data_IF_442116333081
#
_entry.id   IF_442116333081
#
_cell.length_a   1.000
_cell.length_b   1.000
_cell.length_c   1.000
_cell.angle_alpha   90.00
_cell.angle_beta   90.00
_cell.angle_gamma   90.00
#
_symmetry.space_group_name_H-M   'P 1'
#
loop_
_entity.id
_entity.type
_entity.pdbx_description
1 polymer ?
#
# COMPACT_ATOMS: atom_id res chain seq x y z
N UNK A 1 5.61 2.28 20.76
CA UNK A 1 5.07 2.69 19.67
C UNK A 1 5.79 1.28 18.58
N UNK A 2 4.85 1.19 17.75
CA UNK A 2 4.95 0.33 16.76
C UNK A 2 6.74 0.12 16.03
N UNK A 3 6.92 1.40 15.69
CA UNK A 3 8.45 1.86 14.85
C UNK A 3 9.60 1.50 15.98
N UNK A 4 9.40 1.93 17.38
CA UNK A 4 10.41 1.78 18.15
C UNK A 4 10.71 0.17 18.53
N UNK A 5 10.05 -0.23 17.88
CA UNK A 5 10.19 -2.20 18.67
C UNK A 5 10.42 -3.11 16.72
N UNK A 6 9.65 -2.26 16.24
CA UNK A 6 9.93 -2.73 14.32
C UNK A 6 10.96 -2.14 13.48
N UNK A 7 11.45 -1.40 13.88
CA UNK A 7 12.09 -0.51 12.86
C UNK A 7 13.79 -1.22 12.58
N UNK A 8 14.12 -2.39 11.47
CA UNK A 8 14.88 -2.84 11.26
C UNK A 8 16.28 -1.81 11.87
N UNK A 9 17.67 -2.52 12.13
CA UNK A 9 18.50 -1.48 12.08
C UNK A 9 19.14 -0.99 11.08
N UNK A 10 19.19 -1.53 10.18
CA UNK A 10 19.61 -0.80 8.78
C UNK A 10 18.42 0.04 8.35
N UNK A 11 17.57 0.05 8.69
CA UNK A 11 16.39 1.09 8.37
C UNK A 11 15.10 -0.05 7.59
N UNK A 12 14.26 0.36 7.06
CA UNK A 12 13.63 -0.19 5.86
C UNK A 12 14.26 0.24 4.42
N UNK A 13 13.56 -0.54 3.64
CA UNK A 13 14.10 -0.33 2.05
C UNK A 13 13.60 0.93 1.19
N UNK A 14 12.19 0.70 1.71
CA UNK A 14 10.64 1.34 1.18
C UNK A 14 9.94 1.48 2.35
N UNK A 15 9.53 2.49 2.46
CA UNK A 15 8.24 2.91 3.10
C UNK A 15 7.36 3.49 2.59
N UNK A 16 5.65 3.08 2.30
CA UNK A 16 4.71 3.20 1.33
C UNK A 16 3.27 3.11 2.16
N UNK A 17 2.50 3.83 1.51
CA UNK A 17 1.24 3.97 1.75
C UNK A 17 0.08 4.57 0.93
N UNK A 18 -0.88 3.84 0.71
CA UNK A 18 -2.41 4.51 0.05
C UNK A 18 -2.28 5.77 -0.44
N UNK A 19 -2.84 6.00 -1.33
CA UNK A 19 -2.46 7.74 -1.85
C UNK A 19 -4.03 7.65 -0.91
N UNK A 20 -4.08 9.59 -1.16
CA UNK A 20 -5.23 10.33 -0.43
C UNK A 20 -6.12 10.66 -0.93
N UNK A 21 -7.29 10.14 -1.52
CA UNK A 21 -8.13 9.89 -2.03
C UNK A 21 -9.41 11.37 -2.35
N UNK A 22 -9.24 11.62 -0.92
CA UNK A 22 -10.38 12.63 -0.79
C UNK A 22 -9.92 14.31 -0.81
N UNK A 23 -9.17 14.52 -1.42
CA UNK A 23 -8.49 15.84 -1.64
C UNK A 23 -8.77 16.84 -1.04
N UNK A 24 -10.20 17.67 -1.45
CA UNK A 24 -10.46 18.55 -0.96
C UNK A 24 -11.67 19.05 0.12
N UNK A 25 -12.07 18.17 0.45
CA UNK A 25 -13.72 18.16 0.76
C UNK A 25 -13.53 18.30 2.18
N UNK A 26 -13.78 19.11 3.12
CA UNK A 26 -13.94 19.34 4.31
C UNK A 26 -14.45 18.48 5.27
N UNK A 27 -15.19 17.07 4.51
CA UNK A 27 -15.49 15.67 5.18
C UNK A 27 -14.26 14.71 5.26
N UNK A 28 -13.23 15.05 4.36
CA UNK A 28 -12.11 14.29 4.75
C UNK A 28 -10.49 14.86 5.39
N UNK A 29 -11.17 15.85 6.07
CA UNK A 29 -10.18 16.23 7.10
C UNK A 29 -9.69 15.57 7.83
N UNK A 30 -10.37 14.66 8.27
CA UNK A 30 -9.69 13.94 9.53
C UNK A 30 -8.82 12.91 8.73
N UNK A 31 -9.22 12.14 7.51
CA UNK A 31 -8.45 11.34 7.23
C UNK A 31 -7.24 12.28 6.40
N UNK A 32 -7.46 13.67 6.28
CA UNK A 32 -6.00 14.25 5.86
C UNK A 32 -4.80 14.32 7.03
N UNK A 33 -5.35 14.39 8.04
CA UNK A 33 -4.94 14.62 9.47
C UNK A 33 -4.16 13.74 10.09
N UNK A 34 -5.06 12.18 9.71
CA UNK A 34 -3.98 11.25 10.68
C UNK A 34 -2.91 10.59 8.67
N UNK A 35 -2.88 10.65 7.85
CA UNK A 35 -2.33 11.02 7.12
C UNK A 35 -0.88 11.58 7.31
N UNK A 36 -0.87 12.89 7.35
CA UNK A 36 -0.14 14.22 7.71
C UNK A 36 0.85 13.80 9.23
N UNK A 37 -0.48 13.15 10.15
CA UNK A 37 0.15 12.33 11.43
C UNK A 37 1.13 11.16 10.90
N UNK A 38 0.75 10.50 10.48
CA UNK A 38 1.77 9.33 9.43
C UNK A 38 3.05 9.40 9.59
N UNK A 39 3.21 10.90 8.32
CA UNK A 39 4.32 11.49 8.09
C UNK A 39 5.29 11.90 9.32
N UNK A 40 4.63 12.64 9.85
CA UNK A 40 5.58 13.15 10.76
C UNK A 40 6.03 12.19 11.56
N UNK A 41 5.20 11.45 12.11
CA UNK A 41 5.93 10.24 13.23
C UNK A 41 6.87 9.57 12.44
N UNK A 42 6.49 8.80 10.94
CA UNK A 42 7.82 8.55 10.50
C UNK A 42 9.21 9.16 9.97
N UNK A 43 8.78 10.96 9.72
CA UNK A 43 10.33 11.63 9.90
C UNK A 43 10.94 11.29 11.09
N UNK A 44 10.83 11.54 12.40
CA UNK A 44 10.83 11.32 13.75
C UNK A 44 11.86 10.15 13.68
N UNK A 45 11.71 9.22 12.64
CA UNK A 45 12.65 7.81 12.42
C UNK A 45 13.91 8.06 11.27
N UNK A 46 13.71 9.27 10.96
CA UNK A 46 14.15 9.58 9.30
C UNK A 46 13.70 8.07 8.25
N UNK A 47 12.39 8.35 8.49
CA UNK A 47 11.84 7.77 7.08
C UNK A 47 10.82 8.57 6.25
N UNK A 48 11.07 8.61 5.47
CA UNK A 48 10.25 9.06 4.13
C UNK A 48 9.34 8.34 3.47
N UNK A 49 7.75 8.63 3.34
CA UNK A 49 7.70 7.61 2.01
C UNK A 49 8.00 8.09 1.03
N UNK A 50 8.03 6.77 0.30
CA UNK A 50 8.22 6.50 -1.47
C UNK A 50 6.78 6.99 -1.91
N UNK A 51 7.52 7.71 -3.60
CA UNK A 51 6.35 8.41 -4.31
C UNK A 51 6.08 7.65 -4.88
N UNK A 52 4.98 6.99 -5.23
CA UNK A 52 4.61 6.04 -6.58
C UNK A 52 4.16 6.73 -7.92
N UNK A 53 4.83 6.41 -8.91
CA UNK A 53 4.71 7.11 -10.39
C UNK A 53 4.33 6.21 -11.21
N UNK A 54 2.96 6.32 -11.63
CA UNK A 54 2.30 5.14 -13.09
C UNK A 54 3.26 5.79 -14.14
N UNK A 55 3.47 4.75 -15.16
CA UNK A 55 3.77 5.49 -16.70
C UNK A 55 3.18 6.31 -17.53
N UNK A 56 3.95 7.46 -17.59
CA UNK A 56 3.56 8.43 -18.79
C UNK A 56 2.85 9.35 -17.53
N UNK A 57 2.84 9.62 -16.34
CA UNK A 57 2.64 10.48 -15.32
C UNK A 57 3.64 11.21 -15.71
N UNK A 58 3.61 13.16 -15.30
CA UNK A 58 4.68 13.95 -15.33
C UNK A 58 5.21 13.78 -13.73
N UNK A 59 4.17 14.03 -12.90
CA UNK A 59 4.30 13.97 -10.94
C UNK A 59 3.71 12.80 -10.56
N UNK A 60 4.53 12.37 -9.36
CA UNK A 60 4.36 11.42 -8.63
C UNK A 60 3.61 11.64 -7.91
N UNK A 61 2.54 10.06 -7.58
CA UNK A 61 1.29 10.27 -6.61
C UNK A 61 2.70 10.03 -5.08
N UNK A 62 1.66 10.74 -3.87
CA UNK A 62 2.36 10.70 -2.70
C UNK A 62 2.30 9.66 -1.94
N UNK A 63 1.55 8.61 -2.87
CA UNK A 63 0.99 7.06 -2.33
C UNK A 63 0.22 5.85 -3.63
N UNK A 64 0.16 4.83 -3.67
CA UNK A 64 -0.59 4.51 -4.39
C UNK A 64 -1.90 3.89 -4.36
N UNK A 65 -2.56 5.02 -5.45
CA UNK A 65 -3.73 4.54 -5.57
C UNK A 65 -4.65 3.47 -5.18
N UNK A 66 -5.42 3.05 -4.63
CA UNK A 66 -6.40 2.33 -4.03
C UNK A 66 -6.55 1.01 -5.41
N UNK A 67 -7.25 1.98 -6.16
CA UNK A 67 -7.78 0.83 -7.60
C UNK A 67 -6.07 0.18 -8.53
N UNK A 68 -5.12 1.01 -8.06
CA UNK A 68 -4.10 0.17 -8.80
C UNK A 68 -2.89 -0.73 -8.06
N UNK A 69 -3.55 -0.26 -6.72
CA UNK A 69 -3.24 -1.58 -5.36
C UNK A 69 -4.44 -2.65 -6.21
N UNK A 70 -5.47 -2.41 -6.33
CA UNK A 70 -6.50 -3.65 -6.57
C UNK A 70 -5.76 -4.33 -8.07
N UNK A 71 -5.75 -3.61 -8.79
CA UNK A 71 -5.26 -3.74 -10.05
C UNK A 71 -4.00 -5.14 -10.44
N UNK A 72 -3.22 -4.23 -9.18
CA UNK A 72 -1.73 -5.06 -9.33
C UNK A 72 -1.88 -6.21 -8.99
N UNK A 73 -2.54 -6.35 -7.77
CA UNK A 73 -2.51 -7.82 -6.58
C UNK A 73 -3.63 -8.56 -7.25
N UNK A 74 -4.81 -8.16 -7.50
CA UNK A 74 -6.12 -9.26 -7.65
C UNK A 74 -6.37 -9.09 -9.22
N UNK A 75 -5.65 -8.26 -10.21
CA UNK A 75 -6.09 -8.41 -11.34
C UNK A 75 -6.73 -7.09 -11.88
N UNK A 76 -7.43 -6.81 -11.16
CA UNK A 76 -8.90 -5.73 -11.21
C UNK A 76 -9.21 -4.56 -10.40
N UNK A 77 -8.88 -3.76 -10.97
CA UNK A 77 -9.06 -2.05 -9.95
C UNK A 77 -10.81 -2.38 -9.33
N UNK A 78 -11.39 -2.93 -9.71
CA UNK A 78 -13.00 -3.20 -8.94
C UNK A 78 -13.30 -4.68 -8.11
N UNK A 79 -11.96 -5.17 -8.29
CA UNK A 79 -12.14 -6.48 -7.11
C UNK A 79 -12.56 -5.84 -5.95
N UNK A 80 -13.14 -6.58 -5.14
CA UNK A 80 -13.79 -6.74 -3.73
C UNK A 80 -13.01 -6.47 -2.45
N UNK A 81 -12.87 -6.62 -1.46
CA UNK A 81 -12.19 -6.30 -0.24
C UNK A 81 -11.83 -7.95 0.31
N UNK A 82 -12.70 -9.00 -0.16
CA UNK A 82 -12.44 -10.22 -0.18
C UNK A 82 -11.55 -11.23 -1.08
N UNK A 83 -12.06 -10.62 -2.51
CA UNK A 83 -10.99 -10.77 -3.88
C UNK A 83 -9.76 -10.16 -3.01
N UNK A 84 -9.57 -9.19 -2.97
CA UNK A 84 -8.07 -8.34 -2.87
C UNK A 84 -7.37 -9.55 -1.58
N UNK A 85 -8.11 -9.46 -0.66
CA UNK A 85 -7.48 -10.76 0.72
C UNK A 85 -7.28 -11.82 0.25
N UNK A 86 -8.33 -12.41 -0.52
CA UNK A 86 -7.53 -13.66 -1.41
C UNK A 86 -6.43 -13.49 -2.23
N UNK A 87 -6.02 -12.37 -2.87
CA UNK A 87 -5.13 -12.21 -3.89
C UNK A 87 -3.51 -12.68 -3.01
N UNK A 88 -3.93 -11.94 -2.03
CA UNK A 88 -2.57 -11.48 -0.78
C UNK A 88 -2.00 -12.78 -0.37
N UNK A 89 -3.44 -13.07 0.03
CA UNK A 89 -3.04 -15.17 0.71
C UNK A 89 -2.18 -16.51 -0.27
N UNK A 90 -2.92 -15.76 -1.76
CA UNK A 90 -2.39 -16.41 -2.83
C UNK A 90 -0.64 -16.01 -3.43
N UNK A 91 -0.59 -14.85 -3.45
CA UNK A 91 0.91 -14.41 -3.35
C UNK A 91 1.64 -14.34 -2.38
N UNK A 92 1.52 -14.56 -1.24
CA UNK A 92 2.32 -14.60 0.06
C UNK A 92 2.36 -15.93 0.71
N UNK A 93 1.68 -16.76 0.38
CA UNK A 93 1.45 -18.04 0.89
C UNK A 93 0.71 -18.16 2.49
N UNK A 94 0.55 -17.26 3.10
CA UNK A 94 -0.14 -16.88 4.37
C UNK A 94 -0.82 -17.26 4.61
N UNK A 95 -1.34 -18.15 5.61
CA UNK A 95 -2.78 -18.77 5.62
C UNK A 95 -2.83 -18.71 7.30
N UNK A 96 -2.54 -18.05 7.82
CA UNK A 96 -2.97 -17.40 9.23
C UNK A 96 -4.12 -16.61 9.13
N UNK A 97 -4.71 -15.40 10.40
CA UNK A 97 -5.83 -14.93 10.12
C UNK A 97 -5.28 -13.40 10.06
N UNK A 98 -6.80 -12.43 9.44
CA UNK A 98 -6.03 -10.46 9.20
C UNK A 98 -6.79 -10.38 10.72
N UNK A 99 -6.83 -9.56 11.56
CA UNK A 99 -7.74 -8.90 12.48
C UNK A 99 -8.99 -8.28 11.86
N UNK A 100 -8.48 -8.47 10.70
CA UNK A 100 -9.39 -7.22 9.73
C UNK A 100 -9.29 -7.00 8.32
N UNK A 101 -9.44 -6.12 7.23
CA UNK A 101 -9.11 -6.03 5.99
C UNK A 101 -8.30 -4.91 5.49
N UNK A 102 -8.29 -3.95 6.74
CA UNK A 102 -7.32 -2.90 6.65
C UNK A 102 -5.62 -3.76 6.73
N UNK A 103 -5.28 -4.61 7.78
CA UNK A 103 -3.90 -5.43 7.78
C UNK A 103 -3.59 -6.36 6.83
N UNK A 104 -5.25 -6.64 5.43
CA UNK A 104 -5.03 -7.49 4.36
C UNK A 104 -4.57 -6.17 3.56
N UNK A 105 -5.44 -5.13 3.51
CA UNK A 105 -4.76 -3.88 2.54
C UNK A 105 -3.76 -3.63 2.63
N UNK A 106 -2.84 -3.30 3.82
CA UNK A 106 -1.52 -2.86 4.28
C UNK A 106 -0.74 -3.88 3.40
N UNK A 107 -0.72 -5.06 3.18
CA UNK A 107 -0.27 -5.86 2.65
C UNK A 107 -0.22 -5.47 1.37
N UNK A 108 -1.66 -5.67 0.78
CA UNK A 108 -1.53 -5.14 -0.62
C UNK A 108 -0.82 -4.06 -1.20
N UNK A 109 -0.88 -3.08 0.06
CA UNK A 109 0.36 -2.29 -1.03
C UNK A 109 1.56 -1.87 -0.69
N UNK A 110 1.86 -3.00 0.04
CA UNK A 110 3.75 -3.42 0.07
C UNK A 110 3.68 -4.36 -1.52
N UNK A 111 2.97 -5.50 -1.37
CA UNK A 111 3.05 -6.02 -2.77
C UNK A 111 2.86 -5.56 -4.18
N UNK A 112 2.20 -4.08 -3.98
CA UNK A 112 1.69 -4.00 -5.18
C UNK A 112 3.15 -2.51 -5.54
N UNK A 113 3.59 -2.14 -4.62
CA UNK A 113 4.99 -1.69 -4.13
C UNK A 113 5.89 -2.48 -5.03
N UNK A 114 5.99 -3.60 -4.32
CA UNK A 114 7.44 -4.73 -4.88
C UNK A 114 7.18 -5.20 -6.45
N UNK A 115 5.83 -5.21 -6.78
CA UNK A 115 5.54 -5.18 -8.04
C UNK A 115 6.40 -4.08 -9.00
N UNK A 116 5.98 -3.00 -8.73
CA UNK A 116 6.27 -1.16 -9.34
C UNK A 116 7.46 -1.84 -9.66
N UNK A 117 8.15 -1.68 -8.67
CA UNK A 117 10.35 -1.67 -8.11
C UNK A 117 10.75 -2.69 -9.34
N UNK A 118 10.08 -4.08 -9.85
CA UNK A 118 10.36 -4.99 -10.28
C UNK A 118 11.14 -6.27 -9.02
N UNK A 119 10.79 -6.19 -7.93
CA UNK A 119 11.32 -6.92 -6.82
C UNK A 119 10.58 -8.22 -7.22
N UNK A 120 9.01 -8.02 -7.30
CA UNK A 120 8.28 -9.41 -7.38
C UNK A 120 7.46 -9.20 -9.12
N UNK A 121 7.13 -10.52 -9.43
CA UNK A 121 6.37 -10.53 -10.48
C UNK A 121 4.95 -10.04 -10.55
N UNK A 122 4.21 -9.72 -11.46
CA UNK A 122 2.86 -9.26 -11.30
C UNK A 122 2.34 -11.01 -11.32
N UNK A 123 1.14 -11.17 -10.11
CA UNK A 123 0.74 -12.24 -10.59
C UNK A 123 0.11 -12.45 -11.61
N UNK A 124 0.22 -13.67 -12.79
CA UNK A 124 -0.58 -14.43 -14.16
C UNK A 124 -1.79 -14.07 -13.75
N UNK A 125 -2.73 -13.95 -14.83
CA UNK A 125 -4.33 -13.63 -14.96
C UNK A 125 -4.36 -15.47 -15.13
N UNK A 126 -5.37 -15.94 -13.78
CA UNK A 126 -5.62 -17.44 -14.21
C UNK A 126 -6.36 -17.17 -15.33
N UNK A 127 -6.27 -18.09 -16.85
CA UNK A 127 -7.25 -18.32 -17.79
C UNK A 127 -7.92 -19.36 -17.60
N UNK A 128 -9.63 -18.62 -17.32
CA UNK A 128 -10.95 -19.84 -17.05
C UNK A 128 -11.38 -20.49 -18.53
#
# INVERSE_FOLDING_TARGET
MFLDKNCPRDGFDYVVREDFAGKTSISNYPVLAAWNACERAASRFGLTFDKFRKPGKRTPDLGIPATTVKSMVAGSGKAEKDELQAAVRRMTGYKGEFANFDESDAVAIGLAWLIHVGVIDKPKEETR
#
